data_IF_962847475049
#
_entry.id   IF_962847475049
#
_cell.length_a   1.000
_cell.length_b   1.000
_cell.length_c   1.000
_cell.angle_alpha   90.00
_cell.angle_beta   90.00
_cell.angle_gamma   90.00
#
_symmetry.space_group_name_H-M   'P 1'
#
loop_
_entity.id
_entity.type
_entity.pdbx_description
1 polymer ?
#
# COMPACT_ATOMS: atom_id res chain seq x y z
N UNK A 1 28.68 -31.69 9.42
CA UNK A 1 27.97 -30.58 10.98
C UNK A 1 27.50 -31.55 11.74
N UNK A 2 27.95 -31.45 13.34
CA UNK A 2 27.49 -31.68 14.27
C UNK A 2 26.05 -31.30 14.90
N UNK A 3 25.20 -31.99 14.74
CA UNK A 3 23.76 -31.73 14.98
C UNK A 3 23.55 -31.16 16.88
N UNK A 4 23.19 -30.53 17.17
CA UNK A 4 22.47 -29.80 18.81
C UNK A 4 21.85 -30.76 19.25
N UNK A 5 21.79 -31.18 19.76
CA UNK A 5 20.51 -32.12 20.76
C UNK A 5 20.04 -31.45 22.26
N UNK A 6 18.98 -31.20 21.90
CA UNK A 6 18.54 -30.13 22.79
C UNK A 6 17.26 -30.65 23.99
N UNK A 7 17.39 -30.63 24.64
CA UNK A 7 15.83 -31.18 25.70
C UNK A 7 15.19 -29.98 25.97
N UNK A 8 13.72 -29.60 25.43
CA UNK A 8 12.89 -28.11 25.60
C UNK A 8 11.61 -29.03 26.42
N UNK A 9 11.08 -28.38 26.87
CA UNK A 9 9.68 -28.02 27.52
C UNK A 9 8.49 -27.55 26.96
N UNK A 10 7.60 -27.79 26.50
CA UNK A 10 6.30 -27.42 25.50
C UNK A 10 5.26 -27.79 26.46
N UNK A 11 4.97 -26.90 27.05
CA UNK A 11 3.09 -27.04 27.31
C UNK A 11 3.16 -28.00 28.32
N UNK A 12 4.31 -28.07 29.22
CA UNK A 12 4.35 -29.57 30.03
C UNK A 12 4.84 -31.05 29.97
N UNK A 13 5.48 -30.87 28.23
CA UNK A 13 6.08 -31.80 27.50
C UNK A 13 7.28 -31.59 27.31
N UNK A 14 7.80 -32.67 27.70
CA UNK A 14 9.69 -32.69 27.26
C UNK A 14 9.98 -33.44 26.27
N UNK A 15 10.67 -32.65 25.38
CA UNK A 15 10.93 -32.99 23.91
C UNK A 15 12.32 -32.70 23.92
N UNK A 16 12.76 -33.95 23.16
CA UNK A 16 14.23 -34.03 22.76
C UNK A 16 13.96 -33.61 21.09
N UNK A 17 15.09 -32.21 20.75
CA UNK A 17 15.20 -31.66 19.57
C UNK A 17 16.43 -32.37 18.75
N UNK A 18 16.43 -32.25 17.41
CA UNK A 18 18.14 -32.70 17.08
C UNK A 18 18.38 -31.85 15.98
N UNK A 19 18.74 -30.88 15.69
CA UNK A 19 19.09 -30.46 14.27
C UNK A 19 19.88 -29.24 14.46
N UNK A 20 19.93 -28.17 13.12
CA UNK A 20 21.25 -27.40 12.77
C UNK A 20 21.28 -26.36 13.52
N UNK A 21 20.39 -26.00 14.46
CA UNK A 21 20.65 -24.69 15.54
C UNK A 21 21.10 -24.69 16.10
N UNK A 22 21.61 -23.84 17.06
CA UNK A 22 22.33 -23.93 18.36
C UNK A 22 21.03 -23.94 19.37
N UNK A 23 21.33 -23.68 20.75
CA UNK A 23 20.81 -24.59 21.57
C UNK A 23 20.04 -22.98 21.86
N UNK A 24 20.21 -21.68 21.91
CA UNK A 24 19.79 -20.33 21.81
C UNK A 24 18.90 -20.18 21.23
N UNK A 25 19.29 -20.39 19.86
CA UNK A 25 17.50 -20.57 18.35
C UNK A 25 16.86 -21.44 18.69
N UNK A 26 17.27 -22.62 19.70
CA UNK A 26 16.05 -24.07 19.40
C UNK A 26 15.36 -23.38 20.91
N UNK A 27 15.90 -22.83 22.11
CA UNK A 27 15.18 -22.22 22.88
C UNK A 27 14.32 -21.25 22.92
N UNK A 28 14.74 -20.34 22.19
CA UNK A 28 13.92 -18.83 20.94
C UNK A 28 12.58 -19.64 20.65
N UNK A 29 12.73 -20.75 19.53
CA UNK A 29 11.33 -21.55 18.85
C UNK A 29 10.78 -21.86 19.59
N UNK A 30 11.30 -22.62 20.62
CA UNK A 30 10.07 -23.35 21.97
C UNK A 30 9.67 -22.71 22.40
N UNK A 31 10.32 -20.98 23.21
CA UNK A 31 9.76 -19.63 23.38
C UNK A 31 7.81 -20.04 23.21
N UNK A 32 8.57 -19.73 21.41
CA UNK A 32 7.83 -19.01 20.27
C UNK A 32 6.37 -19.55 20.36
N UNK A 33 6.96 -21.16 20.28
CA UNK A 33 5.70 -22.09 20.16
C UNK A 33 4.78 -22.45 21.52
N UNK A 34 5.47 -22.60 22.55
CA UNK A 34 4.82 -22.48 23.79
C UNK A 34 3.82 -21.35 23.83
N UNK A 35 3.99 -19.91 23.36
CA UNK A 35 3.42 -18.32 23.72
C UNK A 35 2.16 -18.64 22.88
N UNK A 36 2.49 -19.33 21.58
CA UNK A 36 1.39 -19.35 20.63
C UNK A 36 0.30 -20.93 21.31
N UNK A 37 0.88 -21.91 21.62
CA UNK A 37 0.04 -23.16 22.25
C UNK A 37 -0.51 -22.65 23.55
N UNK A 38 0.17 -21.93 23.91
CA UNK A 38 -0.63 -21.63 25.75
C UNK A 38 -1.72 -20.31 25.32
N UNK A 39 -1.65 -19.78 24.10
CA UNK A 39 -3.04 -18.47 23.72
C UNK A 39 -3.70 -19.88 22.91
N UNK A 40 -3.38 -20.89 22.31
CA UNK A 40 -4.91 -21.92 21.87
C UNK A 40 -5.36 -22.76 22.54
N UNK A 41 -4.82 -23.07 24.29
CA UNK A 41 -5.07 -23.34 25.32
C UNK A 41 -6.30 -22.43 26.22
N UNK A 42 -5.92 -21.56 25.80
CA UNK A 42 -6.67 -20.38 26.81
C UNK A 42 -8.26 -20.29 25.69
N UNK A 43 -8.03 -20.50 24.67
CA UNK A 43 -9.10 -20.65 23.89
C UNK A 43 -10.66 -21.77 24.34
N UNK A 44 -11.82 -22.00 24.44
CA UNK A 44 -12.40 -22.96 24.34
C UNK A 44 -12.37 -23.86 23.54
N UNK A 45 -11.43 -23.82 22.20
CA UNK A 45 -11.89 -25.19 21.38
C UNK A 45 -10.64 -26.08 21.99
N UNK A 46 -9.01 -26.03 22.56
CA UNK A 46 -8.42 -26.62 23.35
C UNK A 46 -8.35 -27.53 24.54
N UNK A 47 -9.34 -28.52 24.55
CA UNK A 47 -9.69 -28.95 25.64
C UNK A 47 -8.19 -30.33 26.70
N UNK A 48 -7.11 -29.90 25.30
CA UNK A 48 -6.15 -31.09 25.58
C UNK A 48 -4.69 -30.49 24.96
N UNK A 49 -3.45 -30.81 25.39
CA UNK A 49 -2.34 -30.15 24.96
C UNK A 49 -1.90 -30.72 23.18
N UNK A 50 -2.45 -31.75 22.99
CA UNK A 50 -2.38 -32.75 21.42
C UNK A 50 -3.22 -31.77 20.73
N UNK A 51 -4.49 -31.47 21.18
CA UNK A 51 -5.50 -30.25 20.14
C UNK A 51 -4.67 -29.43 20.03
N UNK A 52 -4.28 -28.68 21.13
CA UNK A 52 -3.81 -27.43 20.97
C UNK A 52 -2.39 -27.27 20.16
N UNK A 53 -1.44 -28.31 20.22
CA UNK A 53 -0.30 -28.63 19.03
C UNK A 53 -0.49 -28.78 17.13
N UNK A 54 -1.83 -29.25 17.66
CA UNK A 54 -2.28 -29.52 16.28
C UNK A 54 -2.51 -28.22 15.71
N UNK A 55 -3.79 -27.60 16.18
CA UNK A 55 -4.16 -26.26 15.84
C UNK A 55 -2.84 -25.03 16.23
N UNK A 56 -1.53 -25.29 16.79
CA UNK A 56 -1.06 -23.75 16.82
C UNK A 56 0.31 -24.03 15.31
N UNK A 57 0.22 -26.01 14.72
CA UNK A 57 0.55 -26.29 13.88
C UNK A 57 0.53 -26.03 12.46
N UNK A 58 -1.26 -25.80 12.43
CA UNK A 58 -1.84 -25.31 11.58
C UNK A 58 -1.69 -24.01 11.07
N UNK A 59 -1.93 -23.52 12.26
CA UNK A 59 -2.01 -21.84 12.03
C UNK A 59 -0.91 -21.47 11.17
N UNK A 60 0.37 -22.00 12.43
CA UNK A 60 1.82 -21.93 11.98
C UNK A 60 1.98 -21.54 10.52
N UNK A 61 1.76 -23.37 9.70
CA UNK A 61 2.06 -23.85 8.29
C UNK A 61 1.08 -22.33 7.31
N UNK A 62 -0.18 -22.06 8.07
CA UNK A 62 -0.89 -20.87 7.07
C UNK A 62 -0.45 -20.00 7.11
N UNK A 63 0.75 -19.43 8.38
CA UNK A 63 1.70 -17.84 8.41
C UNK A 63 2.92 -18.31 7.27
N UNK A 64 3.24 -19.36 7.49
CA UNK A 64 4.53 -19.67 6.46
C UNK A 64 3.64 -19.23 5.21
N UNK A 65 2.93 -20.06 4.35
CA UNK A 65 2.47 -20.24 3.15
C UNK A 65 2.07 -18.83 2.62
N UNK A 66 1.71 -17.99 3.64
CA UNK A 66 1.18 -16.38 3.78
C UNK A 66 2.67 -15.90 3.47
N UNK A 67 3.05 -16.02 4.57
CA UNK A 67 4.95 -15.64 4.51
C UNK A 67 5.72 -15.49 2.82
N UNK A 68 5.44 -16.82 2.59
CA UNK A 68 6.26 -17.50 1.15
C UNK A 68 5.32 -16.68 -0.02
N UNK A 69 4.02 -16.70 -0.02
CA UNK A 69 3.32 -16.21 -1.31
C UNK A 69 3.68 -14.25 -1.06
N UNK A 70 3.93 -13.57 -0.05
CA UNK A 70 4.15 -12.42 -0.31
C UNK A 70 6.19 -12.32 -0.53
N UNK A 71 6.97 -13.08 0.11
CA UNK A 71 7.78 -13.09 -0.24
C UNK A 71 8.43 -13.68 -2.08
N UNK A 72 7.79 -14.39 -2.71
CA UNK A 72 7.13 -14.44 -4.28
C UNK A 72 6.83 -13.42 -5.01
N UNK A 73 5.52 -12.43 -3.76
CA UNK A 73 5.19 -11.64 -5.06
C UNK A 73 6.38 -9.99 -4.80
N UNK A 74 7.13 -9.73 -3.41
CA UNK A 74 8.01 -9.19 -3.50
C UNK A 74 9.53 -9.16 -4.66
N UNK A 75 9.54 -10.64 -4.54
CA UNK A 75 10.82 -11.12 -5.55
C UNK A 75 10.45 -10.90 -7.35
N UNK A 76 9.44 -10.76 -7.66
CA UNK A 76 8.48 -10.72 -8.61
C UNK A 76 8.68 -9.40 -8.67
N UNK A 77 8.31 -8.36 -7.85
CA UNK A 77 8.34 -7.12 -7.85
C UNK A 77 10.03 -6.27 -8.38
N UNK A 78 10.59 -7.24 -7.42
CA UNK A 78 12.09 -6.51 -7.50
C UNK A 78 12.63 -6.66 -8.94
N UNK A 79 12.48 -8.09 -9.27
CA UNK A 79 12.59 -8.57 -10.90
C UNK A 79 12.23 -7.56 -11.89
N UNK A 80 10.90 -6.71 -11.54
CA UNK A 80 10.41 -5.95 -12.49
C UNK A 80 11.19 -4.54 -12.42
N UNK A 81 11.32 -4.65 -11.48
CA UNK A 81 12.30 -3.14 -11.07
C UNK A 81 13.61 -3.21 -11.21
N UNK A 82 14.13 -4.03 -11.33
CA UNK A 82 15.90 -4.68 -11.99
C UNK A 82 15.62 -4.42 -13.92
N UNK A 83 14.40 -5.14 -14.33
CA UNK A 83 14.11 -5.07 -15.77
C UNK A 83 14.06 -3.83 -16.17
N UNK A 84 13.03 -2.86 -15.55
CA UNK A 84 12.82 -1.37 -15.77
C UNK A 84 13.69 -0.23 -16.16
N UNK A 85 14.89 -1.01 -14.42
CA UNK A 85 15.77 -0.26 -14.64
C UNK A 85 17.15 -0.41 -15.10
N UNK A 86 16.72 -1.61 -15.85
CA UNK A 86 18.18 -2.05 -17.09
C UNK A 86 17.41 -1.53 -18.55
N UNK A 87 16.27 -1.26 -18.86
CA UNK A 87 15.88 -0.47 -20.08
C UNK A 87 16.29 0.54 -19.82
N UNK A 88 16.02 1.52 -18.77
CA UNK A 88 16.20 2.93 -18.99
C UNK A 88 17.73 3.13 -18.82
N UNK A 89 18.78 2.02 -18.84
CA UNK A 89 20.40 2.19 -18.68
C UNK A 89 20.66 2.32 -17.56
N UNK A 90 20.16 2.02 -16.49
CA UNK A 90 20.43 1.88 -15.18
C UNK A 90 20.35 3.18 -14.19
N UNK A 91 21.50 3.10 -13.38
CA UNK A 91 21.27 4.14 -12.50
C UNK A 91 21.52 5.60 -13.20
N UNK A 92 22.43 5.42 -14.23
CA UNK A 92 22.84 7.13 -14.97
C UNK A 92 21.89 7.02 -15.98
N UNK A 93 20.83 5.86 -16.61
CA UNK A 93 19.85 6.85 -17.64
C UNK A 93 18.78 7.15 -16.74
N UNK A 94 18.15 6.78 -15.23
CA UNK A 94 17.44 7.24 -14.26
C UNK A 94 17.86 8.77 -14.24
N UNK A 95 19.75 9.04 -13.89
CA UNK A 95 19.60 10.45 -13.67
C UNK A 95 19.65 11.38 -15.30
N UNK A 96 19.76 11.04 -15.82
CA UNK A 96 19.83 11.42 -17.69
C UNK A 96 18.10 12.24 -17.51
N UNK A 97 16.89 11.15 -17.17
CA UNK A 97 16.08 11.55 -17.69
C UNK A 97 15.51 12.41 -16.51
N UNK A 98 15.68 12.10 -15.39
CA UNK A 98 15.71 13.49 -13.99
C UNK A 98 16.29 14.32 -14.89
N UNK A 99 17.74 15.06 -14.72
CA UNK A 99 17.91 16.21 -14.97
C UNK A 99 17.20 16.63 -16.72
N UNK A 100 16.42 15.61 -17.76
CA UNK A 100 15.89 16.12 -19.03
C UNK A 100 14.46 16.79 -18.03
N UNK A 101 13.72 16.11 -16.93
CA UNK A 101 12.61 16.60 -16.51
C UNK A 101 12.40 17.47 -15.70
N UNK A 102 13.51 17.82 -14.80
CA UNK A 102 14.17 19.27 -14.02
C UNK A 102 14.23 20.07 -15.56
N UNK A 103 14.93 19.97 -16.12
CA UNK A 103 15.01 20.98 -17.29
C UNK A 103 13.80 21.69 -17.90
N UNK A 104 12.75 20.35 -18.60
CA UNK A 104 11.82 21.34 -18.80
C UNK A 104 10.85 21.54 -18.03
N UNK A 105 10.93 21.02 -16.49
CA UNK A 105 10.06 22.25 -15.14
C UNK A 105 10.10 23.19 -15.39
N UNK A 106 11.74 23.54 -15.15
CA UNK A 106 12.11 24.82 -14.86
C UNK A 106 12.10 26.07 -16.53
N UNK A 107 11.77 25.53 -17.58
CA UNK A 107 11.36 26.46 -18.66
C UNK A 107 9.62 25.80 -18.70
N UNK A 108 8.64 25.04 -18.27
CA UNK A 108 8.09 25.21 -17.77
C UNK A 108 7.29 26.18 -16.70
N UNK A 109 7.81 26.59 -16.03
CA UNK A 109 7.89 27.09 -14.75
C UNK A 109 8.21 28.55 -15.25
N UNK A 110 9.47 29.06 -16.02
CA UNK A 110 9.14 30.71 -16.38
C UNK A 110 8.42 30.84 -17.50
N UNK A 111 8.23 29.97 -18.45
CA UNK A 111 6.86 30.18 -19.46
C UNK A 111 5.34 30.96 -18.34
N UNK A 112 5.48 29.90 -17.29
CA UNK A 112 4.19 30.67 -16.43
C UNK A 112 4.42 31.56 -15.87
N UNK A 113 5.69 31.98 -15.54
CA UNK A 113 5.91 33.61 -14.84
C UNK A 113 5.68 33.98 -15.95
N UNK A 114 5.84 34.05 -17.40
CA UNK A 114 5.98 34.74 -18.64
C UNK A 114 4.43 35.02 -18.47
N UNK A 115 3.54 34.28 -18.69
CA UNK A 115 2.28 34.25 -18.67
C UNK A 115 1.82 35.09 -17.48
N UNK A 116 2.22 35.16 -16.45
CA UNK A 116 1.72 35.56 -15.64
C UNK A 116 2.12 37.47 -15.32
N UNK A 117 3.03 37.62 -15.87
CA UNK A 117 3.54 38.81 -16.12
C UNK A 117 3.16 39.38 -17.62
N UNK A 118 2.93 38.72 -18.60
CA UNK A 118 1.92 39.22 -19.51
C UNK A 118 0.72 39.95 -18.97
N UNK A 119 0.42 41.30 -19.49
CA UNK A 119 -0.57 41.90 -19.24
C UNK A 119 -1.53 41.13 -20.48
N UNK A 120 -3.08 40.72 -19.91
CA UNK A 120 -3.70 40.65 -20.47
C UNK A 120 -3.79 41.47 -21.62
N UNK A 121 -3.62 41.24 -23.01
CA UNK A 121 -3.47 41.88 -24.39
C UNK A 121 -5.22 42.57 -24.39
N UNK A 122 -4.88 44.28 -24.60
CA UNK A 122 -6.48 44.66 -25.34
C UNK A 122 -6.88 44.07 -25.88
N UNK A 123 -8.20 43.49 -25.56
CA UNK A 123 -8.85 42.73 -26.98
C UNK A 123 -9.46 44.52 -27.78
N UNK A 124 -9.12 44.58 -28.96
CA UNK A 124 -9.07 45.61 -29.83
C UNK A 124 -10.62 44.91 -30.17
N UNK A 125 -11.56 46.09 -30.21
CA UNK A 125 -13.04 45.92 -30.25
C UNK A 125 -13.28 46.43 -31.50
N UNK A 126 -13.61 45.69 -32.59
CA UNK A 126 -14.02 46.26 -33.30
C UNK A 126 -15.08 46.97 -33.36
N UNK A 127 -15.29 47.91 -33.85
CA UNK A 127 -16.67 49.69 -33.41
C UNK A 127 -17.70 48.62 -34.10
N UNK A 128 -18.44 48.53 -33.68
CA UNK A 128 -20.17 48.43 -33.43
C UNK A 128 -20.71 48.36 -34.81
N UNK A 129 -21.81 46.61 -34.27
CA UNK A 129 -22.82 46.56 -34.92
C UNK A 129 -23.56 45.34 -33.50
N UNK A 130 -24.97 45.96 -33.42
CA UNK A 130 -25.73 45.78 -32.30
C UNK A 130 -25.91 44.15 -31.95
N UNK A 131 -25.39 43.90 -31.43
CA UNK A 131 -25.29 42.08 -30.77
C UNK A 131 -27.15 41.99 -29.88
N UNK A 132 -27.88 41.59 -30.40
CA UNK A 132 -29.26 41.09 -29.90
C UNK A 132 -29.03 40.46 -28.80
N UNK A 133 -28.75 41.00 -27.44
CA UNK A 133 -28.97 40.12 -26.25
C UNK A 133 -30.13 39.27 -25.94
N UNK A 134 -30.24 37.93 -26.51
CA UNK A 134 -30.90 37.54 -26.29
C UNK A 134 -30.19 36.09 -24.92
N UNK A 135 -30.79 36.99 -23.78
CA UNK A 135 -30.64 36.14 -22.16
C UNK A 135 -30.70 34.62 -22.29
N UNK A 136 -29.77 33.89 -22.06
CA UNK A 136 -30.07 32.64 -22.88
C UNK A 136 -30.24 31.81 -20.84
N UNK A 137 -30.63 32.49 -20.34
CA UNK A 137 -30.96 32.13 -18.51
C UNK A 137 -32.78 32.50 -18.40
N UNK A 138 -33.32 33.04 -19.02
CA UNK A 138 -34.09 33.14 -19.29
C UNK A 138 -35.25 32.08 -20.17
N UNK A 139 -35.33 31.14 -18.95
CA UNK A 139 -36.34 30.35 -19.80
C UNK A 139 -37.70 30.44 -19.19
N UNK A 140 -38.41 30.56 -19.98
CA UNK A 140 -39.67 31.26 -19.53
C UNK A 140 -40.62 30.78 -18.54
N UNK A 141 -40.33 31.56 -17.59
CA UNK A 141 -41.75 31.31 -16.15
C UNK A 141 -43.01 31.58 -16.55
N UNK A 142 -43.57 30.33 -17.18
CA UNK A 142 -45.19 30.14 -17.28
C UNK A 142 -45.55 29.55 -15.76
N UNK A 143 -45.90 29.96 -15.20
CA UNK A 143 -46.63 29.97 -13.69
C UNK A 143 -46.48 28.26 -13.50
N UNK A 144 -46.27 27.66 -12.21
CA UNK A 144 -46.99 27.50 -11.29
C UNK A 144 -45.71 26.81 -9.90
N UNK A 145 -45.76 27.51 -8.87
CA UNK A 145 -45.04 27.19 -7.66
C UNK A 145 -45.73 26.02 -7.06
N UNK A 146 -44.82 25.21 -7.03
CA UNK A 146 -44.72 23.87 -6.19
C UNK A 146 -43.87 23.68 -4.95
N UNK A 147 -43.40 24.45 -4.19
CA UNK A 147 -42.60 24.19 -3.40
C UNK A 147 -42.93 22.94 -2.35
N UNK A 148 -41.54 22.35 -2.64
CA UNK A 148 -41.12 21.57 -1.67
C UNK A 148 -39.38 21.81 -0.98
N UNK A 149 -39.31 22.62 0.01
CA UNK A 149 -38.09 22.54 0.94
C UNK A 149 -37.63 21.59 1.73
N UNK A 150 -36.15 21.40 1.27
CA UNK A 150 -35.90 19.95 1.79
C UNK A 150 -34.36 20.68 2.08
N UNK A 151 -34.29 21.46 3.46
CA UNK A 151 -33.30 21.16 4.21
C UNK A 151 -33.73 21.81 5.57
N UNK A 152 -33.13 20.95 6.91
CA UNK A 152 -33.22 20.69 8.21
C UNK A 152 -32.57 21.34 8.94
N UNK A 153 -33.62 21.60 10.33
CA UNK A 153 -33.08 22.20 11.68
C UNK A 153 -33.91 22.87 12.75
N UNK A 154 -34.33 21.99 13.99
CA UNK A 154 -34.28 21.71 15.25
C UNK A 154 -33.99 20.32 15.38
#
# INVERSE_FOLDING_TARGET
MEKTRCKLNICGVEVTVSGDADRDAAEQIAGAVRARMERVLSTAYAASVEKAAVITAMNLCEELARRDAALRESEEKVRQLEAELHEIGGAEGLRQRLQQAEGKLKIAEAQLRQARVQPAAPAEKPAGMPVEMRNPLRQDVGEQAGLVSFFAKE
#
